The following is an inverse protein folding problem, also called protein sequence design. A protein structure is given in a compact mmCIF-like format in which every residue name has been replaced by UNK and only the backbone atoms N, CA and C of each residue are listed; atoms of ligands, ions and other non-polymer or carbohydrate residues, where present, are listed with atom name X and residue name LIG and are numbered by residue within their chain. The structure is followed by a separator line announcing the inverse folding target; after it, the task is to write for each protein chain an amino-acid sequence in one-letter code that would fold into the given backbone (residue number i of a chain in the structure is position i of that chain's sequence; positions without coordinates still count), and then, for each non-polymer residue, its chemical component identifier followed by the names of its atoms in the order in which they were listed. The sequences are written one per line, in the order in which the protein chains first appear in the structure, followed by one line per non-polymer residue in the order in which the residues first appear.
data_IF_326884756542
#
_entry.id   IF_326884756542
#
_cell.length_a   1.000
_cell.length_b   1.000
_cell.length_c   1.000
_cell.angle_alpha   90.00
_cell.angle_beta   90.00
_cell.angle_gamma   90.00
#
_symmetry.space_group_name_H-M   'P 1'
#
loop_
_entity.id
_entity.type
_entity.pdbx_description
1 polymer ?
#
# COMPACT_ATOMS: atom_id res chain seq x y z
N UNK A 1 -25.06 -37.26 -11.61
CA UNK A 1 -24.21 -36.53 -11.70
C UNK A 1 -24.12 -35.60 -10.07
N UNK A 2 -23.18 -35.78 -9.23
CA UNK A 2 -22.86 -35.33 -7.58
C UNK A 2 -21.97 -33.85 -8.13
N UNK A 3 -22.43 -32.79 -8.09
CA UNK A 3 -21.36 -31.95 -8.43
C UNK A 3 -19.86 -31.66 -7.59
N UNK A 4 -19.40 -31.62 -8.27
CA UNK A 4 -17.64 -31.63 -7.23
C UNK A 4 -17.94 -29.96 -6.87
N UNK A 5 -18.13 -30.04 -5.12
CA UNK A 5 -17.55 -29.01 -4.10
C UNK A 5 -16.62 -28.35 -5.05
N UNK A 6 -16.82 -26.82 -5.78
CA UNK A 6 -15.00 -26.21 -5.80
C UNK A 6 -14.75 -26.10 -4.36
N UNK A 7 -13.84 -26.24 -4.12
CA UNK A 7 -12.49 -26.14 -2.77
C UNK A 7 -12.43 -24.21 -2.98
N UNK A 8 -12.80 -23.90 -1.55
CA UNK A 8 -12.62 -22.74 -1.61
C UNK A 8 -11.69 -22.24 -0.61
N UNK A 9 -10.59 -21.42 -0.74
CA UNK A 9 -9.58 -21.24 0.05
C UNK A 9 -9.31 -19.88 0.33
N UNK A 10 -9.41 -19.59 2.01
CA UNK A 10 -9.27 -18.02 1.88
C UNK A 10 -7.38 -17.67 1.83
N UNK A 11 -6.67 -16.67 1.20
CA UNK A 11 -5.35 -16.40 1.20
C UNK A 11 -4.77 -14.75 2.02
N UNK A 12 -3.93 -14.62 2.37
CA UNK A 12 -3.48 -14.08 2.76
C UNK A 12 -1.83 -14.12 3.07
N UNK A 13 -1.01 -12.73 3.01
CA UNK A 13 0.43 -12.71 3.41
C UNK A 13 1.23 -13.32 2.17
N UNK A 14 1.92 -14.08 2.53
CA UNK A 14 2.64 -15.11 1.72
C UNK A 14 2.05 -15.59 0.69
N UNK A 15 0.22 -16.15 0.87
CA UNK A 15 -0.24 -16.66 -0.11
C UNK A 15 -0.65 -15.36 -1.16
N UNK A 16 -0.85 -14.32 -1.24
CA UNK A 16 -1.37 -13.00 -2.01
C UNK A 16 0.24 -12.72 -2.71
N UNK A 17 1.53 -13.20 -2.22
CA UNK A 17 2.37 -12.77 -2.64
C UNK A 17 3.10 -13.71 -4.01
N UNK A 18 2.83 -15.07 -3.67
CA UNK A 18 2.66 -15.62 -4.66
C UNK A 18 2.01 -16.01 -5.59
N UNK A 19 0.33 -15.48 -5.52
CA UNK A 19 -0.38 -15.25 -6.29
C UNK A 19 -0.31 -14.11 -7.36
N UNK A 20 0.14 -13.11 -6.58
CA UNK A 20 0.49 -11.80 -7.45
C UNK A 20 1.08 -11.82 -8.64
N UNK A 21 2.79 -13.20 -8.04
CA UNK A 21 3.78 -13.27 -8.54
C UNK A 21 3.50 -14.35 -10.28
N UNK A 22 2.30 -15.28 -9.36
CA UNK A 22 1.73 -16.37 -10.72
C UNK A 22 1.37 -15.64 -11.79
N UNK A 23 0.39 -14.80 -11.34
CA UNK A 23 -0.78 -13.57 -12.23
C UNK A 23 0.37 -12.75 -12.87
N UNK A 24 1.58 -12.06 -12.26
CA UNK A 24 2.48 -11.05 -12.67
C UNK A 24 3.25 -11.63 -13.71
N UNK A 25 3.81 -13.17 -13.60
CA UNK A 25 4.67 -13.82 -14.87
C UNK A 25 3.81 -15.08 -15.63
N UNK A 26 2.53 -14.88 -14.71
CA UNK A 26 2.31 -16.46 -15.77
C UNK A 26 2.60 -17.39 -15.15
N UNK A 27 3.17 -17.56 -14.15
CA UNK A 27 3.75 -19.02 -13.48
C UNK A 27 2.74 -20.00 -12.87
N UNK A 28 2.76 -21.27 -13.34
CA UNK A 28 2.05 -22.12 -12.82
C UNK A 28 2.55 -22.13 -11.57
N UNK A 29 1.67 -23.19 -11.11
CA UNK A 29 1.64 -23.55 -9.27
C UNK A 29 1.63 -24.92 -9.39
N UNK A 30 3.02 -25.65 -9.72
CA UNK A 30 2.98 -27.16 -9.43
C UNK A 30 2.58 -27.92 -7.65
N UNK A 31 1.71 -28.49 -7.89
CA UNK A 31 1.32 -29.18 -6.62
C UNK A 31 0.05 -28.20 -5.80
N UNK A 32 -0.64 -27.05 -5.84
CA UNK A 32 -1.38 -26.42 -5.18
C UNK A 32 -2.95 -27.19 -5.92
N UNK A 33 -2.96 -27.08 -4.48
CA UNK A 33 -4.68 -27.71 -5.25
C UNK A 33 -5.45 -27.08 -5.65
N UNK A 34 -6.06 -27.17 -6.71
CA UNK A 34 -7.20 -26.76 -7.69
C UNK A 34 -8.23 -26.23 -6.83
N UNK A 35 -9.24 -24.98 -7.32
CA UNK A 35 -10.04 -24.26 -6.46
C UNK A 35 -9.73 -22.79 -6.58
N UNK A 36 -11.00 -22.67 -5.93
CA UNK A 36 -11.37 -21.21 -5.88
C UNK A 36 -10.57 -20.04 -4.83
N UNK A 37 -9.35 -19.22 -5.56
CA UNK A 37 -9.45 -18.55 -4.20
C UNK A 37 -9.95 -17.75 -3.85
N UNK A 38 -10.33 -17.12 -2.33
CA UNK A 38 -11.11 -15.82 -2.16
C UNK A 38 -9.85 -15.23 -0.94
N UNK A 39 -10.44 -13.81 -0.94
CA UNK A 39 -10.01 -12.78 0.18
C UNK A 39 -10.71 -13.19 1.29
N UNK A 40 -9.98 -12.40 2.59
CA UNK A 40 -10.63 -12.75 3.94
C UNK A 40 -11.79 -12.46 4.00
N UNK A 41 -12.95 -11.72 3.06
CA UNK A 41 -14.38 -11.79 2.84
C UNK A 41 -14.91 -12.52 2.04
N UNK A 42 -14.52 -13.54 1.74
CA UNK A 42 -14.67 -14.89 0.84
C UNK A 42 -14.97 -13.96 -0.44
N UNK A 43 -14.70 -13.11 -1.04
CA UNK A 43 -14.74 -13.00 -2.26
C UNK A 43 -14.16 -13.53 -3.26
N UNK A 44 -14.29 -14.21 -4.02
CA UNK A 44 -13.27 -14.86 -5.25
C UNK A 44 -12.28 -14.04 -5.72
N UNK A 45 -11.20 -14.23 -5.97
CA UNK A 45 -10.11 -13.33 -6.46
C UNK A 45 -9.20 -13.72 -7.39
N UNK A 46 -9.00 -15.57 -7.72
CA UNK A 46 -8.11 -15.88 -8.44
C UNK A 46 -8.84 -17.63 -8.47
N UNK A 47 -8.40 -18.39 -9.49
CA UNK A 47 -8.86 -19.71 -10.03
C UNK A 47 -7.36 -20.50 -9.73
N UNK A 48 -6.96 -21.54 -9.48
CA UNK A 48 -6.08 -22.67 -9.60
C UNK A 48 -6.72 -24.10 -10.46
N UNK A 49 -6.15 -23.94 -11.36
CA UNK A 49 -6.43 -25.26 -12.02
C UNK A 49 -6.15 -26.03 -11.87
N UNK A 50 -6.38 -27.45 -12.43
CA UNK A 50 -5.63 -28.80 -12.46
C UNK A 50 -4.46 -29.21 -12.61
N UNK A 51 -3.61 -28.27 -13.69
CA UNK A 51 -2.66 -28.17 -14.09
C UNK A 51 -1.63 -27.19 -13.02
N UNK A 52 -2.15 -26.46 -12.61
CA UNK A 52 -1.36 -25.49 -11.52
C UNK A 52 -1.54 -23.98 -12.48
N UNK A 53 -2.12 -23.80 -13.41
CA UNK A 53 -2.53 -22.73 -14.16
C UNK A 53 -3.25 -21.52 -13.23
N UNK A 54 -3.13 -20.05 -13.19
CA UNK A 54 -3.52 -19.28 -12.49
C UNK A 54 -4.50 -18.36 -13.19
N UNK A 55 -5.65 -18.32 -12.81
CA UNK A 55 -6.79 -17.31 -13.56
C UNK A 55 -6.60 -16.27 -12.15
N UNK A 56 -7.31 -14.73 -13.13
CA UNK A 56 -7.81 -13.74 -12.08
C UNK A 56 -9.30 -13.81 -12.17
N UNK A 57 -9.58 -14.24 -11.34
CA UNK A 57 -11.64 -13.83 -11.41
C UNK A 57 -12.05 -12.24 -11.50
N UNK A 58 -10.85 -11.57 -10.71
CA UNK A 58 -11.37 -10.31 -10.53
C UNK A 58 -9.81 -9.62 -10.84
N UNK A 59 -9.59 -8.35 -11.13
CA UNK A 59 -8.23 -7.67 -10.88
C UNK A 59 -7.92 -7.70 -9.71
N UNK A 60 -6.92 -8.46 -9.54
CA UNK A 60 -5.65 -8.15 -8.30
C UNK A 60 -4.97 -6.78 -8.38
N UNK A 61 -5.70 -5.65 -7.83
CA UNK A 61 -5.12 -4.21 -7.74
C UNK A 61 -3.34 -4.63 -7.72
N UNK A 62 -2.64 -4.37 -8.42
CA UNK A 62 -1.19 -4.66 -8.02
C UNK A 62 -1.16 -3.60 -6.91
N UNK A 63 -0.27 -3.80 -6.31
CA UNK A 63 0.47 -2.95 -4.74
C UNK A 63 0.91 -1.27 -5.47
N UNK A 64 0.15 -0.32 -4.94
CA UNK A 64 0.81 0.80 -5.52
C UNK A 64 1.77 1.03 -5.92
N UNK A 65 3.53 0.36 -4.98
CA UNK A 65 3.76 0.48 -5.21
C UNK A 65 4.85 -0.29 -6.56
N UNK A 66 4.26 -1.06 -6.64
CA UNK A 66 4.29 -1.48 -8.17
C UNK A 66 3.59 -1.27 -9.04
N UNK A 67 2.45 -0.27 -8.64
CA UNK A 67 1.94 0.36 -10.33
C UNK A 67 2.90 1.19 -10.86
N UNK A 68 3.68 0.71 -12.22
CA UNK A 68 4.19 1.20 -13.52
C UNK A 68 5.72 0.03 -13.45
N UNK A 69 6.00 -0.16 -12.35
CA UNK A 69 6.87 -1.90 -12.76
C UNK A 69 6.47 -2.46 -14.03
N UNK A 70 7.09 -2.40 -15.14
CA UNK A 70 6.48 -3.25 -16.27
C UNK A 70 6.53 -4.50 -15.29
N UNK A 71 5.89 -5.33 -15.44
CA UNK A 71 5.82 -6.69 -15.20
C UNK A 71 6.72 -7.33 -17.03
N UNK A 72 7.64 -7.77 -16.64
CA UNK A 72 8.49 -8.13 -17.11
C UNK A 72 8.26 -8.92 -17.97
N UNK A 73 8.00 -8.61 -19.41
CA UNK A 73 7.54 -9.30 -20.98
C UNK A 73 8.30 -11.10 -20.40
N UNK A 74 8.18 -11.81 -19.61
CA UNK A 74 9.27 -12.99 -19.53
C UNK A 74 10.18 -12.69 -20.77
N UNK A 75 11.68 -12.10 -20.93
CA UNK A 75 12.60 -12.33 -21.95
C UNK A 75 13.77 -13.06 -21.43
N UNK A 76 13.44 -13.14 -20.39
CA UNK A 76 14.65 -13.72 -19.43
C UNK A 76 15.31 -15.05 -19.27
N UNK A 77 14.38 -15.71 -20.59
CA UNK A 77 15.12 -17.21 -20.46
C UNK A 77 16.39 -17.23 -21.40
N UNK A 78 17.07 -16.48 -21.22
CA UNK A 78 18.57 -16.66 -22.25
C UNK A 78 19.78 -16.67 -21.41
N UNK A 79 20.54 -17.60 -21.87
CA UNK A 79 21.75 -18.12 -21.54
C UNK A 79 22.54 -16.89 -21.19
N UNK A 80 23.31 -16.81 -20.36
CA UNK A 80 24.54 -15.73 -20.31
C UNK A 80 24.04 -14.81 -19.43
N UNK A 81 22.80 -14.65 -18.70
CA UNK A 81 22.06 -13.66 -17.65
C UNK A 81 22.21 -13.98 -16.47
N UNK A 82 22.50 -13.09 -15.52
CA UNK A 82 23.18 -13.24 -14.15
C UNK A 82 21.73 -12.79 -13.45
N UNK A 83 21.48 -12.34 -12.22
CA UNK A 83 20.74 -12.28 -11.29
C UNK A 83 21.29 -11.81 -10.04
N UNK A 84 21.00 -10.67 -9.63
CA UNK A 84 21.20 -10.07 -8.18
C UNK A 84 20.06 -9.81 -7.61
N UNK A 85 20.02 -10.69 -5.83
CA UNK A 85 18.57 -10.46 -5.37
C UNK A 85 19.07 -9.91 -4.48
N UNK A 86 18.05 -8.63 -3.91
CA UNK A 86 18.38 -7.84 -3.00
C UNK A 86 16.97 -8.06 -2.28
N UNK A 87 17.26 -8.50 -0.49
CA UNK A 87 16.62 -8.60 0.12
C UNK A 87 16.48 -7.47 1.56
N UNK A 88 17.64 -6.34 1.09
CA UNK A 88 17.91 -5.15 1.82
C UNK A 88 18.65 -3.89 0.90
N UNK A 89 18.96 -3.02 1.83
CA UNK A 89 18.99 -1.93 0.37
C UNK A 89 20.71 -2.51 0.21
N UNK A 90 21.19 -1.84 -1.03
CA UNK A 90 22.08 -2.36 -2.04
C UNK A 90 23.10 -1.37 -0.90
N UNK A 91 24.23 -2.21 -0.71
CA UNK A 91 25.57 -1.54 -0.36
C UNK A 91 26.59 -1.66 -1.22
N UNK A 92 27.42 -1.16 -0.92
CA UNK A 92 28.32 -0.90 -1.78
C UNK A 92 29.55 -1.78 -2.32
N UNK A 93 29.42 -2.77 -1.25
CA UNK A 93 30.24 -3.76 -1.82
C UNK A 93 29.03 -5.35 -2.71
N UNK A 94 28.01 -5.25 -1.97
CA UNK A 94 27.09 -5.62 -2.75
C UNK A 94 27.06 -5.51 -4.38
N UNK A 95 27.03 -3.72 -4.96
CA UNK A 95 26.97 -3.49 -5.86
C UNK A 95 28.50 -3.73 -6.99
N UNK A 96 29.66 -3.91 -6.25
CA UNK A 96 31.03 -4.39 -6.49
C UNK A 96 31.35 -5.35 -6.84
N UNK A 97 29.95 -6.90 -6.71
CA UNK A 97 29.99 -8.00 -6.79
C UNK A 97 29.31 -7.70 -8.38
N UNK A 98 28.78 -6.90 -8.64
CA UNK A 98 28.00 -7.01 -9.87
C UNK A 98 28.81 -6.37 -10.97
N UNK A 99 30.27 -6.17 -10.63
CA UNK A 99 31.49 -5.71 -11.50
C UNK A 99 32.07 -7.23 -11.76
N UNK A 100 32.35 -7.73 -11.28
CA UNK A 100 32.97 -9.34 -11.59
C UNK A 100 32.05 -10.04 -11.85
N UNK A 101 31.09 -10.30 -12.12
CA UNK A 101 29.83 -10.60 -12.83
C UNK A 101 29.83 -10.64 -14.56
N UNK A 102 31.08 -10.95 -15.04
CA UNK A 102 31.26 -10.63 -16.55
C UNK A 102 29.79 -10.49 -17.86
N UNK A 103 28.92 -10.91 -17.08
CA UNK A 103 27.24 -10.74 -17.88
C UNK A 103 26.14 -10.28 -17.46
N UNK A 104 25.09 -9.97 -18.05
CA UNK A 104 24.01 -9.50 -18.29
C UNK A 104 23.74 -9.36 -17.25
N UNK A 105 22.93 -8.42 -16.05
CA UNK A 105 22.31 -8.79 -14.51
C UNK A 105 21.24 -7.98 -14.75
N UNK A 106 20.47 -9.06 -14.22
CA UNK A 106 19.21 -8.84 -13.30
C UNK A 106 19.10 -8.33 -11.75
N UNK A 107 18.48 -6.75 -11.92
CA UNK A 107 18.42 -6.08 -10.38
C UNK A 107 17.21 -6.89 -9.92
N UNK A 108 16.92 -7.50 -8.67
CA UNK A 108 15.71 -7.77 -8.43
C UNK A 108 15.59 -7.52 -6.94
N UNK A 109 14.29 -6.87 -6.38
CA UNK A 109 14.22 -6.08 -5.42
C UNK A 109 13.17 -7.18 -4.54
N UNK A 110 13.44 -7.62 -3.66
CA UNK A 110 12.48 -8.81 -2.87
C UNK A 110 11.56 -7.87 -2.57
N UNK A 111 9.98 -7.59 -2.68
CA UNK A 111 9.08 -6.40 -2.21
C UNK A 111 8.09 -7.17 -1.64
N UNK A 112 8.14 -8.24 -0.64
CA UNK A 112 6.84 -9.39 -0.11
C UNK A 112 6.64 -8.98 0.90
N UNK A 113 5.41 -9.22 1.30
CA UNK A 113 3.85 -8.19 2.88
C UNK A 113 4.41 -8.27 3.65
N UNK A 114 5.23 -9.55 4.16
CA UNK A 114 5.74 -9.46 5.47
C UNK A 114 6.79 -8.88 6.09
N UNK A 115 7.23 -7.90 5.08
CA UNK A 115 8.58 -7.08 5.66
C UNK A 115 8.51 -6.22 6.77
N UNK A 116 8.72 -6.09 8.20
CA UNK A 116 8.76 -4.91 9.15
C UNK A 116 10.59 -3.89 9.11
N UNK A 117 10.90 -4.44 8.39
CA UNK A 117 12.35 -3.47 8.17
C UNK A 117 12.37 -2.27 7.29
N UNK A 118 12.06 -2.94 5.93
CA UNK A 118 12.61 -1.90 4.74
C UNK A 118 11.14 -1.66 3.82
N UNK A 119 10.36 -0.46 3.29
CA UNK A 119 8.98 -0.27 2.70
C UNK A 119 9.50 -0.77 1.75
N UNK A 120 8.79 -1.52 0.51
CA UNK A 120 8.81 -2.11 -0.54
C UNK A 120 9.32 -1.08 -1.47
N UNK A 121 8.37 0.33 -1.76
CA UNK A 121 8.64 1.18 -2.52
C UNK A 121 10.45 2.01 -2.10
N UNK A 122 10.55 1.73 -1.17
CA UNK A 122 12.26 2.13 -0.67
C UNK A 122 12.92 1.55 -0.94
N UNK A 123 12.95 0.04 -1.23
CA UNK A 123 14.15 -1.09 -1.54
C UNK A 123 14.20 -0.90 -2.98
N UNK A 124 12.86 -0.73 -3.45
CA UNK A 124 12.91 -0.33 -5.11
C UNK A 124 13.57 0.42 -5.57
N UNK A 125 13.40 1.67 -5.34
CA UNK A 125 13.87 3.11 -5.47
C UNK A 125 15.56 2.68 -5.41
N UNK A 126 15.97 2.67 -4.02
CA UNK A 126 16.98 2.22 -3.99
C UNK A 126 18.55 1.00 -5.02
N UNK A 127 17.69 -0.11 -5.39
CA UNK A 127 18.11 -0.68 -6.60
C UNK A 127 17.70 -0.40 -7.98
N UNK A 128 16.74 0.32 -8.08
CA UNK A 128 16.64 1.05 -9.28
C UNK A 128 18.27 2.05 -9.31
N UNK A 129 18.46 3.09 -8.50
CA UNK A 129 19.22 4.38 -8.21
C UNK A 129 20.59 3.49 -8.29
N UNK A 130 20.97 1.91 -7.52
CA UNK A 130 21.84 1.21 -7.75
C UNK A 130 22.35 1.10 -9.04
N UNK A 131 21.34 0.22 -9.53
CA UNK A 131 21.44 -0.47 -11.00
C UNK A 131 21.60 0.75 -12.21
N UNK A 132 20.93 2.05 -11.94
CA UNK A 132 21.47 2.73 -12.76
C UNK A 132 22.96 3.66 -12.91
N UNK A 133 23.28 3.34 -11.43
CA UNK A 133 24.65 3.85 -10.96
C UNK A 133 25.68 3.15 -11.78
N UNK A 134 25.62 1.92 -11.76
CA UNK A 134 26.17 0.77 -11.93
C UNK A 134 26.32 0.66 -13.54
N UNK A 135 24.72 0.60 -14.47
CA UNK A 135 24.72 0.94 -15.43
C UNK A 135 25.56 2.09 -16.51
N UNK A 136 25.51 3.49 -15.98
CA UNK A 136 26.27 4.25 -16.12
C UNK A 136 27.48 4.58 -15.87
N UNK A 137 28.15 4.01 -14.95
CA UNK A 137 29.53 3.42 -14.32
C UNK A 137 30.07 2.27 -15.86
N UNK A 138 29.47 1.62 -16.01
CA UNK A 138 30.23 0.48 -16.89
C UNK A 138 29.72 0.47 -18.28
N UNK A 139 28.58 0.62 -18.58
CA UNK A 139 28.02 1.40 -20.09
C UNK A 139 27.21 -0.32 -20.19
N UNK A 140 26.69 -0.93 -18.91
CA UNK A 140 25.90 -2.42 -19.48
C UNK A 140 24.45 -1.98 -19.05
N UNK A 141 23.83 -2.91 -19.77
CA UNK A 141 22.18 -2.45 -19.62
C UNK A 141 21.64 -2.95 -17.87
N UNK A 142 21.15 -2.64 -17.17
CA UNK A 142 20.75 -2.90 -16.07
C UNK A 142 19.27 -2.73 -16.23
N UNK A 143 18.61 -3.74 -15.67
CA UNK A 143 16.87 -4.16 -15.84
C UNK A 143 16.52 -4.24 -14.36
N UNK A 144 15.57 -3.74 -13.78
CA UNK A 144 15.33 -3.39 -12.28
C UNK A 144 13.78 -4.63 -12.13
N UNK A 145 13.68 -5.75 -11.74
CA UNK A 145 12.70 -6.19 -11.34
C UNK A 145 12.07 -6.80 -10.03
N UNK A 146 10.77 -5.83 -9.47
CA UNK A 146 10.54 -6.10 -8.01
C UNK A 146 9.55 -7.82 -8.36
N UNK A 147 10.02 -8.13 -7.12
CA UNK A 147 9.62 -9.66 -6.80
C UNK A 147 8.96 -9.27 -5.56
N UNK A 148 7.08 -9.94 -5.74
CA UNK A 148 6.48 -9.62 -4.61
C UNK A 148 6.76 -11.28 -4.08
N UNK A 149 7.65 -11.06 -3.33
CA UNK A 149 8.23 -12.46 -2.50
C UNK A 149 8.66 -12.16 -1.35
N UNK A 150 8.60 -12.44 0.11
CA UNK A 150 8.81 -12.49 1.29
C UNK A 150 10.25 -14.06 1.14
N UNK A 151 11.26 -13.61 2.01
CA UNK A 151 11.96 -14.86 2.36
C UNK A 151 11.62 -16.02 3.48
N UNK A 152 11.18 -15.06 4.51
CA UNK A 152 10.53 -15.48 6.08
C UNK A 152 9.14 -16.01 5.77
N UNK A 153 8.41 -15.93 4.07
CA UNK A 153 7.23 -15.92 4.37
C UNK A 153 6.89 -17.16 3.61
N UNK A 154 5.97 -18.36 4.25
CA UNK A 154 5.60 -19.41 4.38
C UNK A 154 4.33 -19.62 3.03
N UNK A 155 4.08 -19.45 2.01
CA UNK A 155 2.81 -19.61 0.67
C UNK A 155 2.55 -21.44 1.21
N UNK A 156 1.51 -21.11 1.90
CA UNK A 156 0.18 -22.24 2.54
C UNK A 156 0.15 -23.45 0.88
N UNK A 157 -0.23 -22.25 -0.47
CA UNK A 157 -0.41 -23.05 -1.81
C UNK A 157 0.50 -23.90 -2.28
N UNK A 158 1.43 -23.30 -1.75
CA UNK A 158 2.45 -24.64 -2.38
C UNK A 158 2.88 -25.74 -1.09
N UNK A 159 2.62 -27.19 -1.75
CA UNK A 159 3.00 -28.37 -0.76
C UNK A 159 4.39 -28.24 -0.26
N UNK A 160 4.73 -28.30 1.32
CA UNK A 160 6.11 -27.79 1.78
C UNK A 160 6.96 -28.12 1.39
N UNK A 161 7.50 -27.32 0.79
CA UNK A 161 9.03 -27.29 -0.04
C UNK A 161 10.13 -27.77 0.81
N UNK A 162 10.18 -28.85 1.57
CA UNK A 162 11.88 -29.24 2.43
C UNK A 162 13.14 -28.41 1.52
N UNK A 163 12.86 -28.37 0.27
CA UNK A 163 13.97 -27.38 -0.19
C UNK A 163 14.47 -25.32 0.19
N UNK A 164 13.02 -25.14 0.41
CA UNK A 164 13.22 -23.38 0.18
C UNK A 164 13.26 -23.21 1.74
N UNK A 165 13.68 -24.10 2.46
CA UNK A 165 13.88 -23.93 3.99
C UNK A 165 15.63 -23.62 4.00
N UNK A 166 16.13 -23.19 3.59
CA UNK A 166 17.63 -23.57 3.41
C UNK A 166 18.23 -22.09 3.51
N UNK A 167 17.45 -21.32 3.47
CA UNK A 167 18.85 -19.98 3.21
C UNK A 167 19.03 -19.39 2.14
N UNK A 168 19.55 -18.25 1.44
CA UNK A 168 19.57 -17.57 0.12
C UNK A 168 19.65 -18.32 -0.72
N UNK A 169 20.59 -19.92 -0.90
CA UNK A 169 21.02 -20.66 -2.03
C UNK A 169 19.76 -21.22 -2.23
N UNK A 170 19.23 -22.05 -1.37
CA UNK A 170 17.26 -22.37 -1.99
C UNK A 170 16.95 -21.42 -2.73
N UNK A 171 16.43 -20.20 -2.46
CA UNK A 171 16.04 -19.22 -3.39
C UNK A 171 16.69 -18.96 -4.48
N UNK A 172 18.01 -18.55 -4.19
CA UNK A 172 18.59 -18.38 -6.02
C UNK A 172 18.04 -19.18 -6.77
N UNK A 173 18.63 -20.55 -6.53
CA UNK A 173 18.10 -21.64 -6.94
C UNK A 173 16.06 -21.21 -7.90
N UNK A 174 15.82 -21.24 -6.93
CA UNK A 174 14.09 -21.23 -6.99
C UNK A 174 13.93 -19.80 -7.89
N UNK A 175 14.69 -18.54 -7.78
CA UNK A 175 14.25 -17.52 -8.49
C UNK A 175 15.21 -17.98 -9.74
N UNK A 176 16.57 -18.51 -10.36
CA UNK A 176 17.05 -18.74 -11.18
C UNK A 176 16.38 -19.74 -12.54
N UNK A 177 15.64 -20.44 -11.55
CA UNK A 177 14.80 -21.48 -12.42
C UNK A 177 13.28 -20.71 -12.98
N UNK A 178 12.51 -19.75 -12.03
CA UNK A 178 11.43 -19.19 -12.43
C UNK A 178 11.63 -18.11 -13.42
N UNK A 179 13.09 -17.27 -13.45
CA UNK A 179 13.41 -16.34 -14.25
C UNK A 179 14.08 -17.24 -15.29
N UNK A 180 14.32 -17.88 -15.50
CA UNK A 180 15.06 -18.83 -16.50
C UNK A 180 16.15 -18.30 -16.78
N UNK A 181 17.27 -17.70 -15.51
CA UNK A 181 18.51 -17.21 -15.52
C UNK A 181 19.23 -18.08 -15.64
N UNK A 182 20.86 -17.68 -16.00
CA UNK A 182 21.83 -18.98 -15.67
C UNK A 182 22.24 -19.31 -13.93
N UNK A 183 22.22 -17.57 -13.30
CA UNK A 183 22.77 -18.11 -11.87
C UNK A 183 21.86 -16.68 -11.27
N UNK A 184 21.45 -17.21 -10.15
CA UNK A 184 20.56 -15.76 -9.27
C UNK A 184 21.84 -16.05 -7.74
N UNK A 185 22.44 -14.90 -7.22
CA UNK A 185 23.21 -14.21 -5.99
C UNK A 185 22.09 -14.01 -5.37
N UNK A 186 21.76 -14.41 -3.80
CA UNK A 186 20.86 -13.58 -2.91
C UNK A 186 21.89 -12.95 -1.83
N UNK A 187 21.30 -11.50 -2.27
CA UNK A 187 22.62 -10.21 -1.31
C UNK A 187 21.81 -10.11 -0.09
N UNK A 188 22.14 -10.76 0.61
CA UNK A 188 21.61 -10.03 1.97
C UNK A 188 22.20 -10.08 3.32
N UNK A 189 21.73 -9.03 4.79
CA UNK A 189 22.07 -8.72 5.51
C UNK A 189 23.63 -9.25 6.39
N UNK A 190 23.60 -10.66 5.85
CA UNK A 190 24.58 -10.98 6.99
C UNK A 190 25.89 -11.95 6.24
N UNK A 191 26.04 -10.51 4.82
CA UNK A 191 26.87 -10.59 3.94
C UNK A 191 27.99 -9.55 4.05
N UNK A 192 27.22 -8.87 4.44
CA UNK A 192 27.70 -6.98 4.78
C UNK A 192 27.65 -6.36 5.90
N UNK A 193 27.46 -6.92 6.83
CA UNK A 193 27.14 -6.50 8.45
C UNK A 193 28.83 -6.89 8.87
N UNK A 194 29.54 -8.31 8.37
CA UNK A 194 30.67 -8.73 8.95
C UNK A 194 31.43 -7.99 8.84
N UNK A 195 31.76 -7.40 7.45
CA UNK A 195 32.66 -5.71 6.54
C UNK A 195 32.97 -4.56 7.10
N UNK A 196 31.58 -4.37 7.43
CA UNK A 196 31.33 -2.84 8.20
C UNK A 196 31.45 -2.66 9.46
N UNK A 197 32.24 -3.44 10.55
CA UNK A 197 32.47 -2.75 11.71
C UNK A 197 34.72 -2.27 11.37
N UNK A 198 34.48 -2.26 10.74
CA UNK A 198 35.44 -2.02 10.26
C UNK A 198 36.23 -0.38 9.61
N UNK A 199 35.41 0.38 9.38
CA UNK A 199 35.17 1.89 8.45
C UNK A 199 34.17 2.71 8.58
N UNK A 200 33.52 3.16 10.25
CA UNK A 200 32.92 4.00 10.10
C UNK A 200 32.99 5.57 10.55
N UNK A 201 34.63 6.03 9.95
CA UNK A 201 34.54 7.39 9.46
C UNK A 201 34.78 7.83 7.97
N UNK A 202 35.10 6.76 6.87
CA UNK A 202 35.18 7.44 5.92
C UNK A 202 33.33 8.08 5.29
N UNK A 203 32.81 7.13 5.30
CA UNK A 203 31.35 6.54 4.70
C UNK A 203 30.63 8.13 4.57
N UNK A 204 30.82 9.16 5.46
CA UNK A 204 29.93 10.31 5.83
C UNK A 204 30.32 11.35 4.90
N UNK A 205 31.98 11.05 4.53
CA UNK A 205 32.53 11.86 3.46
C UNK A 205 31.96 11.98 1.67
N UNK A 206 31.86 10.65 1.86
CA UNK A 206 31.57 10.42 0.20
C UNK A 206 30.05 10.54 -0.19
N UNK A 207 29.44 10.63 0.81
CA UNK A 207 28.06 10.40 0.67
C UNK A 207 27.46 12.35 0.30
N UNK A 208 28.07 12.79 1.00
CA UNK A 208 28.03 14.14 0.36
C UNK A 208 28.19 14.67 -0.72
N UNK A 209 29.07 14.19 -1.25
CA UNK A 209 29.75 14.57 -2.82
C UNK A 209 29.28 13.98 -3.53
N UNK A 210 28.40 12.68 -3.52
CA UNK A 210 27.14 12.37 -4.32
C UNK A 210 25.50 12.51 -4.57
N UNK A 211 25.07 13.05 -3.97
CA UNK A 211 23.90 14.10 -3.76
C UNK A 211 23.06 14.89 -4.21
N UNK A 212 23.50 14.77 -5.84
CA UNK A 212 22.44 15.58 -6.61
C UNK A 212 21.38 14.86 -7.99
N UNK A 213 20.28 13.87 -7.13
CA UNK A 213 19.40 13.56 -8.42
C UNK A 213 18.08 13.22 -7.48
N UNK A 214 18.93 11.94 -6.84
CA UNK A 214 18.10 10.50 -6.72
C UNK A 214 17.63 10.15 -5.63
N UNK A 215 17.92 10.98 -4.53
CA UNK A 215 17.36 10.67 -3.25
C UNK A 215 16.19 11.79 -3.66
N UNK A 216 15.20 11.45 -2.98
CA UNK A 216 13.66 12.64 -2.94
C UNK A 216 14.22 12.43 -1.41
N UNK A 217 14.71 13.32 -0.50
CA UNK A 217 14.84 13.05 0.60
C UNK A 217 13.32 12.50 1.36
N UNK A 218 12.78 11.92 2.28
CA UNK A 218 11.54 12.18 2.62
C UNK A 218 11.41 13.74 2.98
N UNK A 219 10.46 14.35 2.05
CA UNK A 219 10.15 15.63 2.01
C UNK A 219 9.53 15.72 3.44
N UNK A 220 10.63 16.55 4.02
CA UNK A 220 9.23 17.28 5.05
C UNK A 220 8.68 17.97 3.96
N UNK A 221 7.25 17.96 4.01
CA UNK A 221 6.79 18.86 3.02
C UNK A 221 7.00 20.13 2.98
N UNK A 222 7.11 20.78 1.51
CA UNK A 222 8.21 22.17 1.79
C UNK A 222 7.42 22.68 3.04
N UNK A 223 8.30 24.07 3.62
CA UNK A 223 8.13 24.69 4.40
C UNK A 223 6.57 25.12 4.50
N UNK A 224 5.50 24.97 3.96
CA UNK A 224 4.35 25.11 3.86
C UNK A 224 3.02 24.12 5.04
N UNK A 225 2.71 24.47 5.49
CA UNK A 225 1.81 24.36 6.76
C UNK A 225 1.44 22.46 6.53
N UNK A 226 1.98 21.83 7.06
CA UNK A 226 0.87 20.05 7.26
C UNK A 226 -0.58 20.11 7.01
N UNK A 227 -1.23 19.13 6.19
CA UNK A 227 -2.18 19.13 5.86
C UNK A 227 -3.04 17.93 6.47
N UNK A 228 -4.73 18.13 6.69
CA UNK A 228 -5.64 17.90 7.25
C UNK A 228 -6.77 17.75 6.42
N UNK A 229 -7.17 16.55 5.57
CA UNK A 229 -8.24 16.66 5.15
C UNK A 229 -8.92 15.88 5.93
N UNK A 230 -10.64 16.36 6.18
CA UNK A 230 -11.70 15.57 6.60
C UNK A 230 -12.62 15.33 5.75
N UNK A 231 -12.80 14.66 5.37
CA UNK A 231 -14.25 13.93 4.81
C UNK A 231 -15.73 13.92 5.92
N UNK A 232 -16.82 14.63 6.14
CA UNK A 232 -17.23 13.63 6.58
C UNK A 232 -18.74 13.73 5.84
N UNK A 233 -19.51 12.85 6.20
CA UNK A 233 -20.69 12.58 5.52
C UNK A 233 -21.36 11.21 6.07
N UNK A 234 -22.82 10.64 5.44
CA UNK A 234 -23.71 9.80 6.16
C UNK A 234 -22.69 8.71 6.04
N UNK A 235 -23.00 7.16 6.11
CA UNK A 235 -22.47 6.10 6.11
C UNK A 235 -23.03 5.86 4.61
N UNK A 236 -22.35 5.26 3.79
CA UNK A 236 -22.64 4.87 2.32
C UNK A 236 -21.87 5.85 1.76
N UNK A 237 -21.68 6.73 2.13
CA UNK A 237 -21.70 8.62 1.85
C UNK A 237 -20.71 8.74 0.25
N UNK A 238 -19.87 8.06 0.72
CA UNK A 238 -18.68 7.55 -0.63
C UNK A 238 -17.17 7.90 0.27
N UNK A 239 -17.21 8.48 1.37
CA UNK A 239 -16.34 8.75 1.98
C UNK A 239 -14.63 8.24 1.54
N UNK A 240 -14.87 6.84 2.31
CA UNK A 240 -13.83 5.87 1.97
C UNK A 240 -12.85 5.94 0.57
N UNK A 241 -13.90 5.90 -0.25
CA UNK A 241 -13.72 5.86 -2.05
C UNK A 241 -12.77 7.09 -3.09
N UNK A 242 -13.44 8.14 -2.06
CA UNK A 242 -13.41 9.03 -2.28
C UNK A 242 -11.07 9.77 -1.43
N UNK A 243 -11.26 9.53 -0.69
CA UNK A 243 -10.33 9.37 0.51
C UNK A 243 -9.46 8.34 0.00
N UNK A 244 -9.16 7.01 -0.86
CA UNK A 244 -8.25 6.24 -1.24
C UNK A 244 -7.71 6.64 -2.70
N UNK A 245 -8.39 7.56 -3.16
CA UNK A 245 -8.51 7.92 -4.37
C UNK A 245 -7.85 9.46 -4.33
N UNK A 246 -7.81 10.49 -3.54
CA UNK A 246 -7.47 11.32 -3.55
C UNK A 246 -5.84 11.23 -2.37
N UNK A 247 -5.77 10.05 -1.81
CA UNK A 247 -4.67 9.83 -1.27
C UNK A 247 -3.75 9.63 -2.42
N UNK A 248 -3.95 8.57 -3.35
CA UNK A 248 -3.25 7.51 -4.67
C UNK A 248 -3.27 9.19 -5.40
N UNK A 249 -3.45 10.22 -5.66
CA UNK A 249 -3.57 11.43 -6.56
C UNK A 249 -2.13 11.81 -5.87
N UNK A 250 -2.82 12.35 -4.76
CA UNK A 250 -1.67 13.05 -3.63
C UNK A 250 -0.40 12.44 -3.46
N UNK A 251 0.00 11.48 -3.34
CA UNK A 251 1.16 10.52 -3.84
C UNK A 251 1.65 10.40 -5.31
N UNK A 252 0.56 10.46 -5.94
CA UNK A 252 1.03 10.60 -7.62
C UNK A 252 2.00 12.06 -7.55
N UNK A 253 1.54 12.91 -6.60
CA UNK A 253 2.58 14.25 -6.91
C UNK A 253 3.85 14.15 -6.03
N UNK A 254 4.06 13.02 -5.34
CA UNK A 254 5.46 12.92 -4.66
C UNK A 254 5.06 13.10 -3.06
N UNK A 255 3.58 13.39 -2.53
CA UNK A 255 3.23 13.94 -1.02
C UNK A 255 2.97 12.43 -0.06
N UNK A 256 3.30 12.11 0.62
CA UNK A 256 3.27 10.95 1.36
C UNK A 256 1.91 11.29 2.37
N UNK A 257 0.91 10.09 1.86
CA UNK A 257 -0.64 10.66 2.68
C UNK A 257 -0.42 9.29 3.66
N UNK A 258 -1.46 9.97 4.65
CA UNK A 258 -1.96 8.67 6.06
C UNK A 258 -3.19 9.24 5.94
N UNK A 259 -4.27 7.97 5.32
CA UNK A 259 -5.58 8.17 5.70
C UNK A 259 -5.86 7.16 6.83
N UNK A 260 -6.97 8.14 7.63
CA UNK A 260 -7.72 7.59 8.75
C UNK A 260 -9.07 7.51 8.07
N UNK A 261 -9.33 6.11 7.79
CA UNK A 261 -10.72 5.51 7.80
C UNK A 261 -11.04 5.19 8.94
N UNK A 262 -12.32 5.72 8.90
CA UNK A 262 -13.33 5.18 10.77
C UNK A 262 -13.24 3.78 10.66
N UNK A 263 -13.76 2.87 9.83
CA UNK A 263 -13.78 1.76 9.88
C UNK A 263 -12.40 0.95 10.74
N UNK A 264 -11.63 1.43 9.80
CA UNK A 264 -10.02 0.62 9.90
C UNK A 264 -9.17 1.52 11.52
N UNK A 265 -9.57 2.52 11.76
CA UNK A 265 -9.28 3.27 12.84
C UNK A 265 -10.09 2.72 14.31
N UNK A 266 -11.29 1.87 14.18
CA UNK A 266 -12.14 1.64 14.67
C UNK A 266 -11.69 0.27 15.82
N UNK A 267 -11.18 -0.82 14.68
CA UNK A 267 -10.84 -1.99 14.68
C UNK A 267 -9.25 -1.94 15.88
N UNK A 268 -8.72 -0.87 15.96
CA UNK A 268 -7.14 -0.46 16.07
C UNK A 268 -7.63 0.57 16.86
N UNK A 269 -7.53 1.84 16.86
CA UNK A 269 -7.25 2.95 18.24
C UNK A 269 -8.38 3.41 18.56
N UNK A 270 -9.80 2.82 18.18
CA UNK A 270 -11.22 2.69 18.76
C UNK A 270 -11.71 1.58 19.50
N UNK A 271 -10.98 0.80 19.62
CA UNK A 271 -11.44 -1.15 19.39
C UNK A 271 -11.84 -0.94 21.14
N UNK A 272 -13.45 -1.47 21.26
CA UNK A 272 -14.16 -1.16 22.46
C UNK A 272 -14.93 0.12 22.42
N UNK A 273 -14.71 1.15 21.68
CA UNK A 273 -15.95 2.25 21.98
C UNK A 273 -17.43 2.06 21.17
N UNK A 274 -18.18 2.31 21.79
CA UNK A 274 -19.82 2.43 21.56
C UNK A 274 -19.92 3.41 20.19
N UNK A 275 -20.97 3.13 20.03
CA UNK A 275 -21.82 3.90 18.87
C UNK A 275 -22.50 5.12 19.55
N UNK A 276 -22.93 5.19 20.97
CA UNK A 276 -23.33 6.03 21.60
C UNK A 276 -23.14 7.79 20.80
N UNK A 277 -23.61 8.64 21.42
CA UNK A 277 -23.02 9.64 21.10
C UNK A 277 -21.64 9.98 21.53
N UNK A 278 -21.15 9.66 22.89
CA UNK A 278 -19.93 9.96 23.52
C UNK A 278 -19.06 9.50 22.52
N UNK A 279 -19.18 7.76 22.69
CA UNK A 279 -18.30 6.99 21.91
C UNK A 279 -17.80 7.66 20.47
N UNK A 280 -18.92 7.87 19.69
CA UNK A 280 -18.52 9.03 18.67
C UNK A 280 -17.94 10.03 18.81
N UNK A 281 -17.97 10.66 19.43
CA UNK A 281 -17.23 12.28 19.92
C UNK A 281 -15.69 11.89 19.84
N UNK A 282 -15.43 10.98 21.00
CA UNK A 282 -14.52 10.37 21.36
C UNK A 282 -13.67 10.07 19.98
N UNK A 283 -14.25 9.06 19.31
CA UNK A 283 -13.80 8.16 18.22
C UNK A 283 -13.06 9.51 17.36
N UNK A 284 -14.44 10.32 16.99
CA UNK A 284 -13.74 11.78 15.87
C UNK A 284 -12.21 12.11 16.55
N UNK A 285 -12.35 12.89 18.12
CA UNK A 285 -11.41 13.45 18.98
C UNK A 285 -10.41 12.53 18.84
N UNK A 286 -9.93 11.27 18.52
CA UNK A 286 -8.60 10.23 18.39
C UNK A 286 -8.44 10.41 17.33
N UNK A 287 -9.14 10.36 16.23
CA UNK A 287 -8.78 10.30 15.17
C UNK A 287 -8.11 12.20 14.59
N UNK A 288 -8.54 13.03 14.99
CA UNK A 288 -8.68 14.18 15.16
C UNK A 288 -7.22 14.91 15.62
N UNK A 289 -6.77 14.03 16.79
CA UNK A 289 -5.54 14.31 17.68
C UNK A 289 -4.44 13.14 16.74
N UNK A 290 -4.63 12.42 16.25
CA UNK A 290 -3.73 12.02 15.32
C UNK A 290 -3.08 12.25 14.26
N UNK A 291 -4.30 13.16 13.32
CA UNK A 291 -4.27 13.96 12.06
C UNK A 291 -3.52 15.19 12.23
N UNK A 292 -3.54 15.71 13.92
CA UNK A 292 -3.07 17.34 14.27
C UNK A 292 -1.75 16.44 13.92
N UNK A 293 -0.94 15.60 14.78
CA UNK A 293 0.54 15.36 15.03
C UNK A 293 0.95 14.69 13.66
N UNK A 294 0.41 14.00 12.65
CA UNK A 294 0.64 13.99 11.20
C UNK A 294 0.67 15.42 10.77
N UNK A 295 -0.10 16.39 10.92
CA UNK A 295 0.13 17.64 9.94
C UNK A 295 1.16 18.33 10.98
N UNK A 296 1.41 18.25 12.60
CA UNK A 296 2.32 18.91 13.18
C UNK A 296 3.97 18.49 12.66
N UNK A 297 4.19 17.33 12.32
CA UNK A 297 5.35 16.70 11.53
C UNK A 297 5.65 17.04 10.06
N UNK A 298 4.63 17.73 9.25
CA UNK A 298 4.38 18.45 7.53
C UNK A 298 3.96 17.03 7.34
N UNK A 299 3.16 16.41 7.51
CA UNK A 299 2.96 15.17 6.49
C UNK A 299 1.60 15.93 6.69
N UNK A 300 1.00 14.78 5.39
CA UNK A 300 -0.49 15.01 5.14
C UNK A 300 -1.74 14.10 5.54
N UNK A 301 -2.61 14.55 6.38
CA UNK A 301 -3.65 13.07 6.78
C UNK A 301 -5.00 13.43 6.32
N UNK A 302 -5.71 11.98 5.69
CA UNK A 302 -6.98 12.22 5.16
C UNK A 302 -7.42 11.30 6.12
N UNK A 303 -8.83 11.85 7.08
CA UNK A 303 -9.51 11.60 7.80
C UNK A 303 -10.99 11.04 7.19
N UNK A 304 -11.41 9.84 6.94
CA UNK A 304 -12.75 9.48 6.57
C UNK A 304 -13.55 9.11 7.46
N UNK A 305 -13.58 9.88 8.71
CA UNK A 305 -15.02 9.43 9.93
C UNK A 305 -16.44 10.29 9.62
N UNK A 306 -17.47 9.40 10.16
CA UNK A 306 -19.05 10.18 9.96
C UNK A 306 -18.59 11.06 9.93
N UNK A 307 -18.32 12.09 11.58
CA UNK A 307 -17.94 13.19 12.08
C UNK A 307 -19.75 13.69 12.20
N UNK A 308 -19.99 13.06 12.56
CA UNK A 308 -21.69 13.32 12.89
C UNK A 308 -22.42 15.31 13.27
N UNK A 309 -21.46 15.30 14.56
CA UNK A 309 -21.42 16.67 15.49
C UNK A 309 -20.29 17.60 14.41
N UNK A 310 -20.97 18.96 14.70
CA UNK A 310 -20.53 20.29 14.58
C UNK A 310 -19.69 20.07 14.93
N UNK A 311 -19.52 20.07 17.00
CA UNK A 311 -18.75 20.57 17.80
C UNK A 311 -17.39 19.31 17.29
N UNK A 312 -17.18 18.06 17.40
CA UNK A 312 -16.18 17.19 16.86
C UNK A 312 -15.32 17.80 15.76
N UNK A 313 -16.27 18.45 14.26
CA UNK A 313 -15.46 18.67 13.25
C UNK A 313 -14.43 19.75 13.37
N UNK A 314 -15.53 20.92 14.57
CA UNK A 314 -14.83 22.27 14.83
C UNK A 314 -13.49 22.19 15.98
N UNK A 315 -13.98 20.75 17.15
CA UNK A 315 -12.93 20.31 17.91
C UNK A 315 -11.46 20.18 16.80
N UNK A 316 -11.59 19.19 15.68
CA UNK A 316 -10.86 18.58 14.98
C UNK A 316 -9.83 19.89 14.47
N UNK A 317 -9.99 20.96 13.86
CA UNK A 317 -10.07 22.16 13.20
C UNK A 317 -9.30 22.70 14.19
N UNK A 318 -9.60 23.02 15.16
CA UNK A 318 -8.91 23.44 16.03
C UNK A 318 -7.83 23.00 16.12
N UNK A 319 -7.49 21.82 16.65
CA UNK A 319 -6.10 21.31 16.89
C UNK A 319 -5.41 20.98 15.72
N UNK A 320 -5.53 21.16 14.74
CA UNK A 320 -4.85 20.91 13.09
C UNK A 320 -4.56 22.48 13.49
N UNK A 321 -5.14 23.71 13.88
CA UNK A 321 -4.84 25.14 13.36
C UNK A 321 -4.25 25.38 14.20
N UNK A 322 -4.09 24.84 15.97
CA UNK A 322 -3.03 25.70 16.99
C UNK A 322 -2.09 24.36 16.52
N UNK A 323 -1.76 23.64 16.18
CA UNK A 323 -0.33 22.65 15.83
C UNK A 323 0.42 23.14 14.51
N UNK A 324 -0.14 24.31 13.98
CA UNK A 324 0.27 24.89 12.98
C UNK A 324 0.05 24.07 11.14
N UNK A 325 -0.94 23.84 11.59
CA UNK A 325 -1.56 22.77 10.37
C UNK A 325 -2.32 23.64 9.45
N UNK A 326 -2.97 22.93 8.52
CA UNK A 326 -3.95 23.43 7.89
C UNK A 326 -5.37 22.30 8.06
N UNK A 327 -6.27 22.91 7.75
CA UNK A 327 -7.37 22.29 7.54
C UNK A 327 -8.44 22.33 6.86
N UNK A 328 -8.77 21.17 5.67
CA UNK A 328 -9.83 21.10 4.68
C UNK A 328 -11.00 20.64 5.11
N UNK A 329 -12.44 21.17 5.48
CA UNK A 329 -13.69 20.13 5.78
C UNK A 329 -14.18 20.23 4.10
N UNK A 330 -14.28 18.52 4.21
CA UNK A 330 -14.77 18.15 2.97
C UNK A 330 -16.33 17.67 3.15
N UNK A 331 -17.80 17.89 3.06
CA UNK A 331 -19.07 17.58 3.22
C UNK A 331 -18.99 16.74 2.06
N UNK A 332 -19.41 15.31 2.20
CA UNK A 332 -19.58 14.36 1.09
C UNK A 332 -21.49 13.99 1.27
N UNK A 333 -22.07 14.97 0.66
CA UNK A 333 -23.03 15.68 0.94
C UNK A 333 -24.34 14.52 0.25
N UNK A 334 -23.84 12.87 0.18
CA UNK A 334 -24.86 12.52 -1.37
C UNK A 334 -25.90 11.89 -0.10
N UNK A 335 -27.19 12.23 -0.45
CA UNK A 335 -28.87 12.03 0.15
C UNK A 335 -28.86 10.70 0.99
N UNK A 336 -29.54 10.82 1.68
CA UNK A 336 -29.98 9.47 2.79
C UNK A 336 -30.07 8.80 1.94
N UNK A 337 -31.58 8.89 1.39
CA UNK A 337 -32.10 7.64 0.49
C UNK A 337 -31.03 6.98 -0.49
N UNK A 338 -30.40 7.40 -1.10
CA UNK A 338 -28.99 7.20 -1.96
C UNK A 338 -28.26 6.11 -1.17
N UNK A 339 -27.54 7.04 0.52
CA UNK A 339 -26.99 5.89 0.92
C UNK A 339 -27.58 4.68 1.48
N UNK A 340 -28.42 4.70 1.81
CA UNK A 340 -30.14 3.53 2.29
C UNK A 340 -30.14 2.62 0.89
N UNK A 341 -30.22 3.10 -0.30
CA UNK A 341 -30.31 2.08 -1.55
C UNK A 341 -28.86 1.52 -1.48
N UNK A 342 -27.34 2.04 -1.03
CA UNK A 342 -26.46 1.53 -1.31
C UNK A 342 -26.14 0.70 -0.32
N UNK A 343 -26.79 0.49 0.60
CA UNK A 343 -26.36 0.07 2.31
C UNK A 343 -25.65 -1.48 2.07
N UNK A 344 -23.80 -1.27 1.50
CA UNK A 344 -22.87 -2.37 1.23
C UNK A 344 -22.86 -3.11 2.48
N UNK A 345 -23.22 -2.82 3.63
CA UNK A 345 -22.45 -3.22 5.14
C UNK A 345 -24.15 -3.76 5.62
N UNK A 346 -25.32 -3.78 5.03
CA UNK A 346 -26.82 -3.83 5.41
C UNK A 346 -26.88 -3.35 6.72
N UNK A 347 -26.21 -1.86 7.13
CA UNK A 347 -26.41 -1.54 8.42
C UNK A 347 -27.68 -0.49 8.96
N UNK A 348 -28.07 0.10 7.23
CA UNK A 348 -29.72 0.78 7.19
C UNK A 348 -30.27 -0.27 7.57
N UNK A 349 -30.46 -1.30 6.65
CA UNK A 349 -31.41 -2.06 6.68
C UNK A 349 -31.52 -2.61 8.31
N UNK A 350 -30.30 -2.56 8.96
CA UNK A 350 -30.80 -3.40 10.56
C UNK A 350 -31.23 -2.28 11.07
N UNK A 351 -30.55 -0.83 11.05
CA UNK A 351 -31.30 0.38 11.81
C UNK A 351 -32.45 0.21 11.62
N UNK A 352 -33.07 0.23 10.31
CA UNK A 352 -34.62 0.52 10.14
C UNK A 352 -35.16 -0.52 10.86
N UNK A 353 -34.65 -1.81 10.65
CA UNK A 353 -35.22 -3.16 11.69
C UNK A 353 -35.09 -2.87 13.26
N UNK A 354 -34.59 -1.62 13.64
CA UNK A 354 -34.26 -1.35 15.33
C UNK A 354 -33.02 -2.08 16.22
N UNK A 355 -32.36 -2.90 15.13
CA UNK A 355 -31.22 -3.67 15.53
C UNK A 355 -29.85 -3.18 15.73
N UNK A 356 -30.01 -1.56 15.03
CA UNK A 356 -28.88 -1.09 15.21
C UNK A 356 -29.24 0.62 16.40
N UNK A 357 -29.39 0.53 17.82
CA UNK A 357 -29.68 1.45 18.22
C UNK A 357 -28.73 2.88 17.59
N UNK A 358 -29.28 4.45 17.74
CA UNK A 358 -28.45 5.44 17.72
C UNK A 358 -27.50 5.37 16.35
N UNK A 359 -28.86 4.69 15.27
CA UNK A 359 -27.97 5.02 14.23
C UNK A 359 -27.81 6.37 13.05
N UNK A 360 -26.45 6.99 13.01
CA UNK A 360 -26.48 8.31 12.13
C UNK A 360 -27.53 8.12 11.03
N UNK A 361 -28.53 9.50 10.58
CA UNK A 361 -29.07 9.73 9.44
C UNK A 361 -30.56 9.03 9.55
N UNK A 362 -30.68 7.71 10.74
CA UNK A 362 -32.24 7.16 11.37
C UNK A 362 -32.57 7.56 12.56
N UNK A 363 -31.77 7.01 13.81
CA UNK A 363 -32.74 7.24 14.75
C UNK A 363 -31.33 8.57 15.62
N UNK A 364 -30.12 8.85 14.96
CA UNK A 364 -29.44 9.74 15.72
C UNK A 364 -28.99 10.93 14.42
N UNK A 365 -28.82 12.04 14.81
CA UNK A 365 -29.07 13.16 13.74
C UNK A 365 -27.50 13.08 13.27
N UNK A 366 -27.66 13.47 12.16
CA UNK A 366 -26.08 14.06 10.98
C UNK A 366 -26.03 15.63 10.91
N UNK A 367 -25.58 16.18 11.66
CA UNK A 367 -25.36 18.25 11.75
C UNK A 367 -24.90 18.29 10.04
N UNK A 368 -25.77 18.84 9.12
CA UNK A 368 -25.24 19.18 7.98
C UNK A 368 -23.87 20.27 8.27
N UNK A 369 -22.42 20.38 7.66
CA UNK A 369 -21.50 21.47 7.80
C UNK A 369 -22.18 22.43 7.20
N UNK A 370 -22.10 23.21 8.06
CA UNK A 370 -22.25 25.11 7.16
C UNK A 370 -21.04 25.76 6.74
N UNK A 371 -19.45 25.27 7.15
CA UNK A 371 -18.46 25.70 7.09
C UNK A 371 -17.52 24.49 6.12
N UNK A 372 -18.37 23.91 5.20
CA UNK A 372 -17.59 23.12 4.41
C UNK A 372 -16.64 24.10 3.23
N UNK A 373 -15.23 23.33 3.51
CA UNK A 373 -14.29 23.80 2.24
C UNK A 373 -14.65 23.80 1.05
N UNK A 374 -15.48 22.16 0.84
CA UNK A 374 -15.70 21.79 0.08
C UNK A 374 -17.22 20.54 -0.08
N UNK A 375 -17.61 21.02 -0.53
CA UNK A 375 -19.28 20.43 -1.26
C UNK A 375 -19.46 18.99 -2.15
N UNK A 376 -19.45 17.65 -2.29
CA UNK A 376 -19.47 17.07 -2.94
C UNK A 376 -20.79 16.43 -3.02
N UNK A 377 -21.41 15.68 -3.88
CA UNK A 377 -22.81 14.67 -3.76
C UNK A 377 -22.33 14.05 -4.75
N UNK A 378 -22.17 12.79 -4.42
CA UNK A 378 -21.69 11.41 -4.75
C UNK A 378 -22.71 10.57 -5.74
N UNK A 379 -24.31 11.32 -5.12
CA UNK A 379 -24.77 10.90 -6.45
C UNK A 379 -25.10 11.21 -7.48
N UNK A 380 -24.45 12.42 -7.90
CA UNK A 380 -24.37 13.16 -9.60
C UNK A 380 -22.92 13.31 -9.92
N UNK A 381 -21.81 13.08 -9.01
CA UNK A 381 -20.40 13.56 -9.38
C UNK A 381 -19.79 12.29 -9.30
N UNK A 382 -19.22 12.39 -10.43
CA UNK A 382 -17.84 11.33 -10.07
C UNK A 382 -17.02 10.81 -9.18
N UNK A 383 -16.05 9.98 -8.77
CA UNK A 383 -14.86 9.99 -8.06
C UNK A 383 -14.05 10.80 -8.32
N UNK A 384 -14.02 10.81 -10.10
CA UNK A 384 -12.49 12.01 -10.54
C UNK A 384 -12.92 13.24 -10.26
N UNK A 385 -14.29 13.63 -10.38
CA UNK A 385 -15.05 15.10 -10.40
C UNK A 385 -14.35 15.55 -8.77
N UNK A 386 -15.00 14.52 -7.72
CA UNK A 386 -15.29 14.63 -6.15
C UNK A 386 -13.39 15.07 -5.80
N UNK A 387 -12.84 14.30 -6.19
CA UNK A 387 -11.10 13.93 -6.09
C UNK A 387 -10.37 15.62 -6.43
N UNK A 388 -10.88 16.41 -8.04
CA UNK A 388 -11.05 16.86 -8.64
C UNK A 388 -10.38 18.64 -7.92
N UNK A 389 -12.07 18.36 -7.39
CA UNK A 389 -12.96 19.73 -6.40
C UNK A 389 -12.00 19.55 -5.08
N UNK A 390 -11.73 18.47 -4.47
CA UNK A 390 -10.68 18.44 -3.18
C UNK A 390 -9.16 18.86 -3.45
N UNK A 391 -8.48 18.31 -4.61
CA UNK A 391 -7.65 18.73 -4.73
C UNK A 391 -7.72 20.65 -4.95
N UNK A 392 -8.12 20.82 -6.01
CA UNK A 392 -8.13 22.05 -5.99
C UNK A 392 -8.63 23.09 -4.54
N UNK A 393 -9.20 22.79 -3.67
CA UNK A 393 -9.30 23.26 -2.46
C UNK A 393 -8.20 23.77 -1.82
N UNK A 394 -7.23 22.07 -1.99
CA UNK A 394 -6.33 21.64 -1.11
C UNK A 394 -5.26 22.44 -1.39
N UNK A 395 -5.06 23.00 -3.14
CA UNK A 395 -3.73 23.59 -3.77
C UNK A 395 -4.60 25.34 -3.67
N UNK A 396 -5.70 25.49 -3.76
CA UNK A 396 -6.15 27.10 -3.73
C UNK A 396 -5.79 28.07 -2.39
N UNK A 397 -5.31 27.24 -1.33
CA UNK A 397 -4.62 27.87 -0.15
C UNK A 397 -3.29 27.74 0.36
N UNK A 398 -2.53 27.66 -0.69
CA UNK A 398 -1.06 27.71 -0.58
C UNK A 398 -0.23 28.98 -1.29
N UNK A 399 -1.02 30.38 -1.03
CA UNK A 399 -0.50 31.34 -1.95
C UNK A 399 -0.27 32.43 -0.37
#
# INVERSE_FOLDING_TARGET
MRGRRVTERAVAGADLDLLELALMLGLRLPGAEAGVLTDAERTPIARIEPDGSVSALRPLAPRPELRGAAAPALPLRRPGVGALVFDDLPTRDQVGLADAAGGELVWIALTGRERDRIPAGALLAAVEAAASAWSARTGRPASVVPLPWSLDARPTLLPAPQELVGGGDALAGWIAEALGVETALVLGETDGHRALRGLEEDAAHTARALLPAAVQPFRRGAPDRGLVVLLSGLSGSGKSTIARALAAALEADGTTVSVLDGDEVRQLLSAGLGFDAEGRALNVRRIGWVAAEIARAGGTAIAAPIAPFAAGRAEMRRMVEERGGRFVLVHVATPLGVCEARDRKGLYAAARAGRIADFTGISSPYETPLDADVTVDTAVASVEEAVAAVRAAVEGGAR
#
